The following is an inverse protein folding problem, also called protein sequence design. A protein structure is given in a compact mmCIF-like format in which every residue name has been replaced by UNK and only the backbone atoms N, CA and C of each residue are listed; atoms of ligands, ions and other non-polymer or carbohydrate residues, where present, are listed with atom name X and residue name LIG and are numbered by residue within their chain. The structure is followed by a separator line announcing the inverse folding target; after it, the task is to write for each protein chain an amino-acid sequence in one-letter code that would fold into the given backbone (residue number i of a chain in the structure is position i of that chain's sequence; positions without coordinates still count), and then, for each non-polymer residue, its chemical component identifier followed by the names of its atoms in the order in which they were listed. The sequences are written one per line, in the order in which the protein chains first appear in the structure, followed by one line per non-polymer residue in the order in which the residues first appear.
data_IF_786229892178
#
_entry.id   IF_786229892178
#
_cell.length_a   1.000
_cell.length_b   1.000
_cell.length_c   1.000
_cell.angle_alpha   90.00
_cell.angle_beta   90.00
_cell.angle_gamma   90.00
#
_symmetry.space_group_name_H-M   'P 1'
#
loop_
_entity.id
_entity.type
_entity.pdbx_description
1 polymer ?
#
# COMPACT_ATOMS: atom_id res chain seq x y z
N UNK A 1 3.96 -13.30 10.08
CA UNK A 1 3.85 -12.98 8.71
C UNK A 1 4.50 -12.06 8.58
N UNK A 2 4.74 -10.94 9.06
CA UNK A 2 6.11 -9.65 9.08
C UNK A 2 7.33 -10.14 8.80
N UNK A 3 7.71 -11.07 9.97
CA UNK A 3 9.14 -11.66 9.83
C UNK A 3 9.52 -12.53 9.00
N UNK A 4 8.34 -13.32 8.48
CA UNK A 4 8.20 -13.83 7.76
C UNK A 4 8.49 -13.18 6.13
N UNK A 5 8.25 -11.95 6.02
CA UNK A 5 8.21 -11.56 4.57
C UNK A 5 9.47 -10.00 4.80
N UNK A 6 9.88 -10.68 6.21
CA UNK A 6 11.60 -9.96 5.94
C UNK A 6 11.47 -8.58 6.85
N UNK A 7 10.48 -8.40 7.59
CA UNK A 7 10.21 -7.14 8.14
C UNK A 7 11.09 -7.69 9.68
N UNK A 8 11.67 -6.81 10.57
CA UNK A 8 12.14 -6.79 11.74
C UNK A 8 11.35 -6.18 13.09
N UNK A 9 10.60 -6.86 13.69
CA UNK A 9 9.80 -6.28 15.02
C UNK A 9 10.66 -5.68 15.62
N UNK A 10 10.15 -4.74 16.46
CA UNK A 10 10.83 -3.92 17.38
C UNK A 10 9.32 -3.71 18.77
N UNK A 11 9.74 -3.81 19.79
CA UNK A 11 8.28 -3.77 20.75
C UNK A 11 8.88 -2.11 21.22
N UNK A 12 7.91 -1.56 20.97
CA UNK A 12 8.14 -0.48 22.32
C UNK A 12 6.69 -0.11 23.04
N UNK A 13 6.48 0.49 24.57
CA UNK A 13 5.18 0.71 25.64
C UNK A 13 5.21 2.14 25.64
N UNK A 14 3.63 2.79 25.15
CA UNK A 14 3.10 3.97 25.30
C UNK A 14 3.09 4.54 26.16
N UNK A 15 3.31 3.57 27.66
CA UNK A 15 3.37 4.09 28.50
C UNK A 15 5.13 4.38 29.54
N UNK A 16 5.74 3.17 28.78
CA UNK A 16 7.12 3.46 29.56
C UNK A 16 8.09 3.57 28.78
N UNK A 17 8.07 3.75 27.61
CA UNK A 17 9.28 4.46 26.46
C UNK A 17 9.12 5.18 26.09
N UNK A 18 10.22 6.92 25.69
CA UNK A 18 10.13 7.93 25.45
C UNK A 18 9.36 8.34 24.00
N UNK A 19 10.11 7.81 23.24
CA UNK A 19 9.87 7.64 22.15
C UNK A 19 9.42 6.58 20.95
N UNK A 20 8.88 6.87 19.83
CA UNK A 20 9.25 5.21 19.10
C UNK A 20 10.36 5.08 18.62
N UNK A 21 10.84 3.78 18.22
CA UNK A 21 12.08 3.56 18.06
C UNK A 21 12.77 3.85 16.45
N UNK A 22 13.70 5.02 16.63
CA UNK A 22 14.04 5.98 15.50
C UNK A 22 14.24 5.37 13.91
N UNK A 23 14.26 3.86 14.13
CA UNK A 23 14.66 2.57 12.97
C UNK A 23 13.68 2.00 12.75
N UNK A 24 12.20 2.64 13.07
CA UNK A 24 10.68 2.40 12.90
C UNK A 24 10.79 2.95 11.41
N UNK A 25 10.24 2.25 10.85
CA UNK A 25 9.77 1.82 8.85
C UNK A 25 8.10 2.28 8.83
N UNK A 26 7.64 1.36 9.83
CA UNK A 26 5.89 1.23 9.95
C UNK A 26 5.89 0.79 11.32
N UNK A 27 4.43 1.85 11.79
CA UNK A 27 3.95 1.42 13.36
C UNK A 27 3.25 0.94 13.54
N UNK A 28 2.49 -0.25 14.50
CA UNK A 28 1.63 -1.13 14.65
C UNK A 28 0.90 -0.67 16.04
N UNK A 29 -0.07 0.07 16.20
CA UNK A 29 -0.66 -0.27 17.37
C UNK A 29 -1.58 -1.45 17.70
N UNK A 30 -1.76 -2.06 17.96
CA UNK A 30 -2.87 -3.20 18.36
C UNK A 30 -3.83 -2.91 19.31
N UNK A 31 -4.59 -3.93 19.40
CA UNK A 31 -5.68 -3.99 20.13
C UNK A 31 -5.03 -3.99 21.59
N UNK A 32 -5.68 -3.51 22.55
CA UNK A 32 -5.60 -3.19 24.39
C UNK A 32 -6.72 -2.52 24.94
N UNK A 33 -6.26 -2.28 26.51
CA UNK A 33 -7.34 -1.67 26.79
C UNK A 33 -7.05 -0.61 27.43
N UNK A 34 -6.45 0.74 26.32
CA UNK A 34 -5.90 1.71 27.09
C UNK A 34 -6.65 2.88 27.85
N UNK A 35 -7.83 3.15 27.85
CA UNK A 35 -8.73 3.64 28.94
C UNK A 35 -8.72 3.26 29.94
N UNK A 36 -8.17 1.68 30.26
CA UNK A 36 -7.57 1.41 32.12
C UNK A 36 -6.13 2.15 32.39
N UNK A 37 -5.59 2.57 31.66
CA UNK A 37 -4.03 3.53 31.70
C UNK A 37 -4.27 4.44 31.18
N UNK A 38 -5.41 5.37 31.02
CA UNK A 38 -5.55 6.46 30.55
C UNK A 38 -4.64 7.61 30.57
N UNK A 39 -4.89 7.73 32.47
CA UNK A 39 -4.07 8.68 33.10
C UNK A 39 -2.78 8.78 32.83
N UNK A 40 -2.05 7.29 32.99
CA UNK A 40 -0.43 6.93 32.69
C UNK A 40 -0.29 7.66 31.11
N UNK A 41 -1.38 7.03 29.86
CA UNK A 41 -0.95 7.52 28.56
C UNK A 41 -0.92 8.86 28.46
N UNK A 42 -1.45 9.19 29.28
CA UNK A 42 -1.83 11.58 28.77
C UNK A 42 -0.36 12.14 29.44
N UNK A 43 0.10 11.21 30.51
CA UNK A 43 1.11 11.78 31.41
C UNK A 43 2.39 11.77 30.22
N UNK A 44 2.65 10.78 29.42
CA UNK A 44 3.83 10.53 28.50
C UNK A 44 3.71 11.47 27.16
N UNK A 45 4.09 12.42 27.85
CA UNK A 45 4.03 13.76 26.42
C UNK A 45 5.03 13.55 25.87
N UNK A 46 5.90 13.22 26.04
CA UNK A 46 7.12 12.82 25.18
C UNK A 46 6.73 11.37 24.17
N UNK A 47 5.95 10.89 24.12
CA UNK A 47 5.53 10.12 23.77
C UNK A 47 4.45 10.29 22.47
N UNK A 48 3.64 10.87 23.27
CA UNK A 48 2.32 11.50 22.08
C UNK A 48 3.34 12.14 21.19
N UNK A 49 3.83 13.63 21.92
CA UNK A 49 4.76 14.22 20.36
C UNK A 49 5.46 13.12 19.45
N UNK A 50 6.39 11.98 20.06
CA UNK A 50 6.79 11.04 19.22
C UNK A 50 6.18 10.56 17.94
N UNK A 51 4.40 10.00 18.19
CA UNK A 51 3.99 9.47 17.71
C UNK A 51 3.27 10.09 16.67
N UNK A 52 2.54 11.61 17.10
CA UNK A 52 2.27 12.69 16.01
C UNK A 52 3.54 12.81 15.20
N UNK A 53 4.63 13.80 15.44
CA UNK A 53 5.86 13.62 15.27
C UNK A 53 6.22 12.55 13.64
N UNK A 54 6.28 11.23 14.55
CA UNK A 54 6.13 9.98 13.46
C UNK A 54 4.89 9.57 12.44
N UNK A 55 3.92 9.48 12.50
CA UNK A 55 2.66 9.80 11.81
C UNK A 55 2.54 10.93 10.88
N UNK A 56 3.08 12.45 11.47
CA UNK A 56 3.11 13.03 10.45
C UNK A 56 3.89 13.48 8.99
N UNK A 57 5.01 12.78 10.04
CA UNK A 57 6.35 12.17 8.68
C UNK A 57 5.62 11.71 7.71
N UNK A 58 4.94 10.51 7.77
CA UNK A 58 3.80 10.32 6.64
C UNK A 58 4.55 8.45 7.33
N UNK A 59 4.81 7.79 7.73
CA UNK A 59 5.49 6.47 8.42
C UNK A 59 4.20 5.67 7.98
N UNK A 60 4.10 4.79 7.76
CA UNK A 60 2.56 3.62 7.64
C UNK A 60 2.41 3.20 8.79
N UNK A 61 1.00 3.13 8.99
CA UNK A 61 0.48 3.28 10.42
C UNK A 61 -0.94 2.10 10.52
N UNK A 62 -0.80 1.29 11.24
CA UNK A 62 -1.95 0.51 11.43
C UNK A 62 -2.32 0.51 12.85
N UNK A 63 -3.18 0.95 13.38
CA UNK A 63 -4.04 1.35 15.14
C UNK A 63 -5.70 0.60 15.02
N UNK A 64 -5.80 -0.39 15.51
CA UNK A 64 -6.50 -1.50 15.88
C UNK A 64 -7.01 -1.56 17.12
N UNK A 65 -8.27 -1.26 17.58
CA UNK A 65 -8.92 -1.30 18.72
C UNK A 65 -8.71 -0.42 19.93
N UNK A 66 -7.78 -0.96 20.79
CA UNK A 66 -7.27 0.06 21.61
C UNK A 66 -6.03 0.95 20.86
N UNK A 67 -5.69 0.70 19.85
CA UNK A 67 -4.62 1.64 19.21
C UNK A 67 -5.47 2.77 18.19
N UNK A 68 -6.79 2.47 17.77
CA UNK A 68 -7.48 3.39 17.13
C UNK A 68 -7.46 4.47 18.42
N UNK A 69 -8.26 4.58 20.05
CA UNK A 69 -8.85 5.02 20.79
C UNK A 69 -7.22 5.55 20.93
N UNK A 70 -6.35 5.46 21.07
CA UNK A 70 -4.66 6.34 21.91
C UNK A 70 -4.74 7.06 20.59
N UNK A 71 -5.23 7.15 19.48
CA UNK A 71 -4.93 8.02 18.36
C UNK A 71 -5.78 9.12 18.39
N UNK A 72 -7.01 9.42 19.04
CA UNK A 72 -7.97 10.03 19.25
C UNK A 72 -7.56 11.35 19.77
N UNK A 73 -8.32 12.83 20.04
CA UNK A 73 -7.76 13.54 21.02
C UNK A 73 -7.76 13.61 22.46
N UNK A 74 -8.89 12.63 22.20
CA UNK A 74 -9.21 12.46 24.16
C UNK A 74 -9.59 11.05 23.97
N UNK A 75 -9.71 10.20 24.96
CA UNK A 75 -9.49 8.96 25.52
C UNK A 75 -10.58 9.47 27.22
N UNK A 76 -11.76 9.01 27.23
CA UNK A 76 -12.55 8.54 28.38
C UNK A 76 -11.87 7.52 29.30
N UNK A 77 -11.25 7.89 30.71
CA UNK A 77 -10.61 6.36 31.02
C UNK A 77 -12.01 5.67 31.98
N UNK A 78 -11.73 4.59 32.74
CA UNK A 78 -12.64 3.68 33.63
C UNK A 78 -12.74 4.86 34.42
N UNK A 79 -12.54 5.76 35.27
CA UNK A 79 -12.35 7.18 36.12
C UNK A 79 -13.53 7.94 35.54
N UNK A 80 -14.12 7.42 34.52
CA UNK A 80 -14.97 8.88 33.75
C UNK A 80 -14.41 10.08 33.46
N UNK A 81 -13.06 10.10 33.67
CA UNK A 81 -12.35 11.22 33.19
C UNK A 81 -11.80 11.37 31.80
N UNK A 82 -11.68 12.46 31.13
CA UNK A 82 -11.24 12.51 29.88
C UNK A 82 -9.71 13.13 29.86
N UNK A 83 -8.99 12.02 29.23
CA UNK A 83 -7.40 12.44 28.82
C UNK A 83 -6.93 12.76 27.69
N UNK A 84 -6.26 13.69 27.56
CA UNK A 84 -5.38 13.74 26.01
C UNK A 84 -4.59 12.81 25.71
N UNK A 85 -4.64 12.34 24.35
CA UNK A 85 -4.20 11.44 23.62
C UNK A 85 -3.42 12.03 22.64
N UNK A 86 -3.09 10.66 21.36
CA UNK A 86 -1.86 11.71 20.34
C UNK A 86 -2.51 12.46 19.57
N UNK A 87 -3.74 12.93 19.76
CA UNK A 87 -4.24 13.45 18.52
C UNK A 87 -4.01 13.65 17.15
N UNK A 88 -4.52 12.52 16.70
CA UNK A 88 -4.27 12.22 14.97
C UNK A 88 -5.65 11.87 14.81
N UNK A 89 -6.73 11.76 15.36
CA UNK A 89 -7.82 11.56 15.09
C UNK A 89 -8.75 12.30 15.81
N UNK A 90 -9.18 13.69 15.31
CA UNK A 90 -10.22 14.88 16.01
C UNK A 90 -11.67 14.16 16.59
N UNK A 91 -11.60 14.23 17.45
CA UNK A 91 -12.86 13.44 18.96
C UNK A 91 -12.36 13.09 19.65
N UNK A 92 -13.65 12.42 20.52
CA UNK A 92 -13.21 11.54 21.71
C UNK A 92 -13.44 10.17 21.72
N UNK A 93 -13.13 9.42 22.16
CA UNK A 93 -13.10 8.23 22.55
C UNK A 93 -13.95 7.82 23.92
N UNK A 94 -15.04 7.37 24.09
CA UNK A 94 -15.95 7.44 25.41
C UNK A 94 -16.47 5.87 25.46
N UNK A 95 -16.90 6.00 27.18
CA UNK A 95 -17.27 4.90 27.48
C UNK A 95 -18.84 4.48 26.80
N UNK A 96 -19.08 3.56 26.03
CA UNK A 96 -20.69 3.08 25.70
C UNK A 96 -20.89 2.85 26.29
N UNK A 97 -20.94 2.62 28.16
CA UNK A 97 -21.94 1.61 29.02
C UNK A 97 -22.28 0.50 28.65
N UNK A 98 -21.85 -0.41 27.60
CA UNK A 98 -22.57 -1.70 27.72
C UNK A 98 -21.62 -2.06 25.88
N UNK A 99 -21.55 -3.29 25.84
CA UNK A 99 -21.14 -4.12 24.55
C UNK A 99 -21.50 -3.28 23.16
N UNK A 100 -20.11 -2.60 22.21
CA UNK A 100 -21.24 -1.91 21.30
C UNK A 100 -20.43 -2.54 20.59
N UNK A 101 -19.72 -3.56 19.88
CA UNK A 101 -19.57 -4.48 19.05
C UNK A 101 -18.66 -5.52 19.22
N UNK A 102 -19.74 -7.05 18.74
CA UNK A 102 -18.82 -8.36 18.76
C UNK A 102 -19.27 -9.16 17.64
N UNK A 103 -17.85 -9.53 17.08
CA UNK A 103 -18.24 -10.29 16.26
C UNK A 103 -17.42 -10.49 14.88
N UNK A 104 -17.82 -11.06 13.90
CA UNK A 104 -17.18 -11.34 12.68
C UNK A 104 -17.60 -9.59 12.00
N UNK A 105 -17.03 -8.82 10.82
CA UNK A 105 -17.41 -8.24 9.96
C UNK A 105 -16.97 -8.39 8.88
N UNK A 106 -17.77 -8.38 7.40
CA UNK A 106 -17.41 -7.75 6.27
C UNK A 106 -17.15 -6.39 5.92
N UNK A 107 -16.13 -5.98 5.80
CA UNK A 107 -15.29 -4.64 5.75
C UNK A 107 -15.11 -4.15 3.85
N UNK A 108 -15.78 -2.54 3.51
CA UNK A 108 -15.40 -3.14 2.43
C UNK A 108 -14.97 -1.83 2.12
N UNK A 109 -13.57 -1.30 1.81
CA UNK A 109 -13.47 0.66 1.85
C UNK A 109 -14.05 0.94 0.39
N UNK A 110 -14.50 2.36 0.51
CA UNK A 110 -15.12 2.86 -0.26
C UNK A 110 -14.12 3.65 -1.24
N UNK A 111 -12.77 3.34 -0.84
CA UNK A 111 -11.53 4.31 -1.49
C UNK A 111 -10.58 3.64 -1.43
N UNK A 112 -9.08 3.34 -2.80
CA UNK A 112 -8.44 3.04 -2.31
C UNK A 112 -7.35 3.57 -0.86
N UNK A 113 -6.39 2.64 -0.33
CA UNK A 113 -5.98 2.85 0.79
C UNK A 113 -5.44 1.74 1.01
N UNK A 114 -4.56 1.91 2.19
CA UNK A 114 -3.38 0.82 2.63
C UNK A 114 -3.95 -0.30 2.77
N UNK A 115 -5.31 -0.29 3.28
CA UNK A 115 -6.00 -1.61 3.96
C UNK A 115 -6.03 -2.79 2.56
N UNK A 116 -6.57 -2.24 1.51
CA UNK A 116 -6.63 -2.74 0.12
C UNK A 116 -7.46 -1.70 -0.87
N UNK A 117 -7.38 -2.27 -1.84
CA UNK A 117 -8.03 -1.39 -3.32
C UNK A 117 -9.60 -1.36 -2.85
N UNK A 118 -10.43 -0.09 -3.37
CA UNK A 118 -11.56 0.30 -3.64
C UNK A 118 -12.51 -1.02 -4.14
N UNK A 119 -13.60 -1.20 -3.01
CA UNK A 119 -14.92 -2.21 -3.61
C UNK A 119 -14.37 -3.83 -3.09
N UNK A 120 -12.74 -3.97 -2.51
CA UNK A 120 -12.51 -5.41 -2.14
C UNK A 120 -12.70 -5.63 -0.75
N UNK A 121 -13.53 -6.45 -0.33
CA UNK A 121 -14.14 -6.92 1.08
C UNK A 121 -12.95 -7.53 1.85
N UNK A 122 -12.45 -6.98 3.24
CA UNK A 122 -12.13 -7.74 4.18
C UNK A 122 -12.75 -8.53 4.85
N UNK A 123 -12.30 -9.83 5.62
CA UNK A 123 -13.04 -10.08 6.93
C UNK A 123 -12.09 -10.09 7.95
N UNK A 124 -12.96 -9.52 8.79
CA UNK A 124 -12.63 -8.48 10.53
C UNK A 124 -13.44 -8.77 11.28
N UNK A 125 -12.95 -8.77 12.77
CA UNK A 125 -13.21 -9.03 14.08
C UNK A 125 -13.19 -7.74 14.37
N UNK A 126 -14.44 -7.27 15.11
CA UNK A 126 -14.73 -6.46 16.41
C UNK A 126 -14.99 -6.92 17.66
N UNK A 127 -14.85 -6.32 19.00
CA UNK A 127 -14.77 -6.25 20.13
C UNK A 127 -14.80 -5.37 20.72
N UNK A 128 -15.52 -4.59 21.34
CA UNK A 128 -15.04 -3.44 21.52
C UNK A 128 -16.78 -2.14 22.74
N UNK A 129 -16.09 -1.83 23.63
CA UNK A 129 -16.99 -1.12 24.83
C UNK A 129 -16.92 0.19 24.49
N UNK A 130 -15.47 0.93 24.25
CA UNK A 130 -15.66 2.38 23.79
C UNK A 130 -16.12 2.51 22.61
N UNK A 131 -17.26 3.68 22.37
CA UNK A 131 -17.04 4.09 20.84
C UNK A 131 -16.47 5.40 20.66
N UNK A 132 -15.97 5.76 19.48
CA UNK A 132 -15.30 6.84 19.02
C UNK A 132 -16.53 8.08 18.72
N UNK A 133 -16.56 9.40 19.11
CA UNK A 133 -17.24 10.50 18.27
C UNK A 133 -16.85 10.45 16.77
N UNK A 134 -15.92 9.95 16.55
CA UNK A 134 -15.63 10.39 14.73
C UNK A 134 -14.65 8.77 14.44
N UNK A 135 -15.39 7.93 14.22
CA UNK A 135 -15.46 6.53 13.90
C UNK A 135 -14.77 6.14 12.23
N UNK A 136 -14.59 7.62 11.59
CA UNK A 136 -14.37 7.05 10.19
C UNK A 136 -15.66 6.73 8.97
N UNK A 137 -15.41 6.96 7.70
CA UNK A 137 -16.17 6.68 7.03
C UNK A 137 -15.56 6.23 6.33
N UNK A 138 -13.93 5.30 5.84
CA UNK A 138 -13.78 5.27 4.44
C UNK A 138 -14.34 3.72 4.52
N UNK A 139 -14.83 2.63 5.22
CA UNK A 139 -15.26 1.37 5.30
C UNK A 139 -17.03 1.48 5.23
N UNK A 140 -17.34 0.67 4.30
CA UNK A 140 -18.91 0.26 4.57
C UNK A 140 -18.52 -0.96 5.25
N UNK A 141 -18.93 -1.23 6.78
CA UNK A 141 -18.56 -2.85 7.27
C UNK A 141 -20.16 -2.94 7.67
N UNK A 142 -20.25 -4.17 7.30
CA UNK A 142 -21.55 -5.44 7.30
C UNK A 142 -20.67 -6.08 8.35
N UNK A 143 -22.20 -6.60 8.93
CA UNK A 143 -21.91 -7.15 10.12
C UNK A 143 -22.59 -8.45 9.67
N UNK A 144 -21.78 -9.97 9.91
CA UNK A 144 -22.11 -11.50 9.20
C UNK A 144 -23.51 -12.14 10.37
N UNK A 145 -23.51 -11.43 11.16
CA UNK A 145 -24.65 -12.56 12.09
C UNK A 145 -26.36 -11.37 12.06
N UNK A 146 -26.62 -10.40 11.51
CA UNK A 146 -27.40 -9.36 11.71
C UNK A 146 -27.85 -8.44 10.02
N UNK A 147 -26.95 -8.72 9.09
CA UNK A 147 -26.62 -8.20 8.11
C UNK A 147 -26.54 -6.31 8.44
N UNK A 148 -26.69 -5.65 9.73
CA UNK A 148 -26.66 -4.35 9.81
C UNK A 148 -25.30 -3.68 8.94
N UNK A 149 -25.61 -2.23 8.43
CA UNK A 149 -24.25 -1.87 8.11
C UNK A 149 -24.10 -0.35 8.55
N UNK A 150 -22.86 -0.01 8.42
CA UNK A 150 -22.55 1.15 9.07
C UNK A 150 -21.53 1.64 7.93
N UNK A 151 -20.93 2.39 8.36
CA UNK A 151 -19.69 3.21 7.89
C UNK A 151 -18.55 3.71 9.14
N UNK A 152 -17.50 2.99 8.91
CA UNK A 152 -16.56 3.50 9.74
C UNK A 152 -14.92 3.13 9.48
N UNK A 153 -14.14 3.50 10.46
CA UNK A 153 -12.91 3.57 10.02
C UNK A 153 -12.34 4.61 9.08
N UNK A 154 -10.94 4.54 8.99
CA UNK A 154 -9.83 5.60 8.07
C UNK A 154 -9.11 4.82 7.63
N UNK A 155 -8.66 4.84 6.16
CA UNK A 155 -8.12 3.74 5.42
C UNK A 155 -7.65 4.84 4.06
N UNK A 156 -6.09 5.76 4.75
CA UNK A 156 -5.73 6.55 3.67
C UNK A 156 -4.56 5.69 2.79
N UNK A 157 -3.94 6.15 2.66
CA UNK A 157 -2.41 5.74 1.76
C UNK A 157 -1.68 5.43 2.47
N UNK A 158 -1.56 5.73 4.09
CA UNK A 158 -0.11 5.45 5.38
C UNK A 158 -0.83 5.07 6.30
N UNK A 159 -2.22 5.22 6.69
CA UNK A 159 -3.10 5.17 7.73
C UNK A 159 -4.16 4.25 7.52
N UNK A 160 -4.09 2.84 8.34
CA UNK A 160 -5.35 2.18 8.88
C UNK A 160 -5.62 2.45 10.07
N UNK A 161 -6.97 3.07 10.73
CA UNK A 161 -6.91 2.81 12.27
C UNK A 161 -8.85 2.47 12.04
N UNK A 162 -9.09 2.04 13.17
CA UNK A 162 -10.47 1.43 13.27
C UNK A 162 -10.52 0.27 14.53
N UNK A 163 -11.79 0.16 14.69
CA UNK A 163 -11.93 -0.70 15.54
C UNK A 163 -11.73 -2.10 14.81
N UNK A 164 -11.63 -2.43 14.27
CA UNK A 164 -12.12 -3.64 13.26
C UNK A 164 -10.34 -4.15 13.30
N UNK A 165 -10.31 -5.36 13.67
CA UNK A 165 -9.03 -6.09 13.41
C UNK A 165 -9.18 -6.69 12.09
N UNK A 166 -8.48 -7.05 11.64
CA UNK A 166 -7.51 -7.47 10.44
C UNK A 166 -6.48 -8.86 10.53
N UNK A 167 -6.98 -9.97 10.50
CA UNK A 167 -5.94 -11.23 10.53
C UNK A 167 -4.92 -11.04 9.26
N UNK A 168 -4.13 -11.13 9.28
CA UNK A 168 -2.97 -11.09 8.27
C UNK A 168 -2.94 -11.98 7.06
N UNK A 169 -2.89 -13.11 7.57
CA UNK A 169 -3.39 -14.37 6.77
C UNK A 169 -4.35 -15.13 6.07
N UNK A 170 -5.43 -14.11 6.86
CA UNK A 170 -6.58 -13.93 5.88
C UNK A 170 -6.93 -12.87 4.98
N UNK A 171 -6.10 -12.12 5.39
CA UNK A 171 -6.06 -10.78 4.18
C UNK A 171 -4.46 -10.56 3.49
N UNK A 172 -3.82 -11.28 3.29
CA UNK A 172 -2.18 -11.18 2.94
C UNK A 172 -1.93 -9.69 2.23
N UNK A 173 -2.77 -9.51 1.63
CA UNK A 173 -2.85 -7.88 0.93
C UNK A 173 -2.55 -6.64 1.30
N UNK A 174 -3.23 -7.07 2.51
CA UNK A 174 -3.20 -5.53 3.47
C UNK A 174 -2.08 -5.84 4.06
N UNK A 175 -1.39 -6.98 4.99
CA UNK A 175 0.01 -7.52 5.32
C UNK A 175 0.88 -6.72 4.61
N UNK A 176 0.95 -7.11 3.15
CA UNK A 176 1.82 -7.08 1.67
C UNK A 176 1.92 -5.35 2.03
N UNK A 177 0.66 -4.62 1.75
CA UNK A 177 0.34 -3.39 1.60
C UNK A 177 1.46 -2.25 2.59
N UNK A 178 1.07 -2.90 3.81
CA UNK A 178 1.95 -2.54 5.17
C UNK A 178 3.27 -2.77 5.09
N UNK A 179 3.73 -3.66 4.43
CA UNK A 179 5.34 -3.42 4.25
C UNK A 179 5.85 -2.57 3.66
N UNK A 180 5.28 -2.88 1.98
CA UNK A 180 5.20 -1.92 0.56
C UNK A 180 5.18 -0.47 1.34
N UNK A 181 4.28 0.15 2.18
CA UNK A 181 4.38 1.68 2.57
C UNK A 181 5.60 1.62 3.35
N UNK A 182 5.93 0.88 4.52
CA UNK A 182 7.06 1.32 4.82
C UNK A 182 8.23 1.15 4.28
N UNK A 183 8.56 0.26 3.44
CA UNK A 183 9.96 0.22 2.44
C UNK A 183 9.84 1.68 1.59
N UNK A 184 8.75 2.18 0.94
CA UNK A 184 8.47 3.39 0.23
C UNK A 184 9.11 4.45 1.48
N UNK A 185 8.22 4.60 2.88
CA UNK A 185 8.56 5.40 3.89
C UNK A 185 10.30 5.22 4.11
N UNK A 186 11.17 3.80 4.08
CA UNK A 186 12.35 4.17 4.83
C UNK A 186 13.19 4.47 3.47
N UNK A 187 12.77 4.20 1.95
CA UNK A 187 13.81 4.36 1.27
C UNK A 187 13.64 6.48 0.66
N UNK A 188 12.31 6.89 1.10
CA UNK A 188 12.49 8.51 1.20
C UNK A 188 13.25 8.99 2.24
N UNK A 189 13.08 8.16 3.41
CA UNK A 189 13.89 8.82 4.25
C UNK A 189 15.83 8.77 4.21
N UNK A 190 15.91 7.75 3.73
CA UNK A 190 17.23 7.30 3.12
C UNK A 190 17.96 8.60 1.85
N UNK A 191 17.04 8.86 1.03
CA UNK A 191 16.59 10.18 0.33
C UNK A 191 16.68 11.36 0.53
N UNK A 192 15.89 11.32 1.16
CA UNK A 192 16.31 13.21 2.24
C UNK A 192 17.16 13.21 3.03
N UNK A 193 18.14 11.94 3.34
CA UNK A 193 19.53 11.94 4.15
C UNK A 193 20.74 12.16 3.19
N UNK A 194 20.55 12.14 2.39
CA UNK A 194 21.66 12.17 1.32
C UNK A 194 21.92 13.81 1.26
N UNK A 195 23.23 14.23 0.93
CA UNK A 195 23.60 15.35 0.87
C UNK A 195 23.17 15.87 -0.77
N UNK A 196 22.52 16.61 -0.91
CA UNK A 196 21.28 17.27 -2.06
C UNK A 196 20.52 18.16 -1.31
N UNK A 197 20.00 19.35 -2.42
CA UNK A 197 18.74 19.29 -2.16
C UNK A 197 17.58 18.70 -1.91
N UNK A 198 16.57 18.87 -1.14
CA UNK A 198 15.45 17.83 -1.23
C UNK A 198 15.04 17.73 -2.38
N UNK A 199 14.54 17.06 -2.65
CA UNK A 199 13.59 16.58 -3.88
C UNK A 199 14.22 17.08 -5.49
N UNK A 200 15.70 17.17 -5.18
CA UNK A 200 16.51 17.93 -6.23
C UNK A 200 16.62 17.40 -7.54
N UNK A 201 16.19 15.50 -7.09
CA UNK A 201 16.43 14.64 -8.58
C UNK A 201 14.81 14.72 -9.21
N UNK A 202 14.08 15.32 -8.62
CA UNK A 202 12.52 15.75 -9.13
C UNK A 202 11.74 13.92 -8.65
N UNK A 203 10.48 14.16 -10.30
CA UNK A 203 10.21 12.30 -10.12
C UNK A 203 11.52 11.48 -10.18
N UNK A 204 12.24 11.87 -10.23
CA UNK A 204 13.41 10.54 -10.17
C UNK A 204 13.45 9.71 -8.92
N UNK A 205 13.20 10.81 -8.10
CA UNK A 205 12.89 10.49 -6.44
C UNK A 205 11.85 9.50 -6.21
N UNK A 206 10.96 10.06 -6.38
CA UNK A 206 9.28 9.34 -6.82
C UNK A 206 9.45 7.82 -7.26
N UNK A 207 9.98 7.92 -8.25
CA UNK A 207 9.90 6.80 -8.83
C UNK A 207 10.70 5.36 -8.24
N UNK A 208 12.00 6.25 -7.47
CA UNK A 208 12.60 5.26 -6.79
C UNK A 208 12.20 4.81 -5.27
N UNK A 209 11.85 5.69 -4.99
CA UNK A 209 10.97 4.94 -4.00
C UNK A 209 9.87 4.35 -3.66
N UNK A 210 9.02 4.64 -5.48
CA UNK A 210 7.83 3.39 -5.82
C UNK A 210 8.53 2.31 -6.30
N UNK A 211 9.81 1.88 -6.46
CA UNK A 211 10.38 0.67 -6.98
C UNK A 211 10.75 -0.46 -5.83
N UNK A 212 11.23 0.75 -4.17
CA UNK A 212 11.46 0.28 -3.02
C UNK A 212 10.61 -0.36 -2.69
N UNK A 213 9.00 -0.47 -2.85
CA UNK A 213 7.96 -0.40 -2.46
C UNK A 213 7.39 -1.53 -3.06
N UNK A 214 7.76 -2.03 -4.51
CA UNK A 214 7.26 -2.48 -5.07
C UNK A 214 8.34 -3.80 -4.94
N UNK A 215 9.81 -3.84 -4.30
CA UNK A 215 10.98 -5.01 -4.35
C UNK A 215 10.78 -4.95 -2.73
N UNK A 216 9.91 -4.54 -2.01
CA UNK A 216 9.80 -4.72 -0.49
C UNK A 216 11.26 -4.34 0.18
N UNK A 217 12.20 -3.64 0.10
CA UNK A 217 13.21 -3.16 0.47
C UNK A 217 13.22 -1.91 0.02
N UNK A 218 14.02 -1.22 1.29
CA UNK A 218 15.17 0.06 1.05
C UNK A 218 15.92 0.35 -0.14
N UNK A 219 16.82 -0.98 0.24
CA UNK A 219 17.86 -0.90 -1.17
C UNK A 219 17.21 -1.50 -2.45
N UNK A 220 17.26 -0.58 -3.44
CA UNK A 220 16.39 -0.56 -4.63
C UNK A 220 17.39 -1.28 -5.73
N UNK A 221 17.12 -2.83 -6.52
CA UNK A 221 18.26 -3.14 -7.19
C UNK A 221 17.80 -3.32 -8.62
N UNK A 222 18.41 -2.08 -9.36
CA UNK A 222 17.99 -2.17 -11.04
C UNK A 222 18.59 -2.89 -11.58
N UNK A 223 19.18 -4.07 -11.45
CA UNK A 223 20.38 -4.76 -12.19
C UNK A 223 19.39 -5.71 -13.32
N UNK A 224 18.57 -6.14 -13.04
CA UNK A 224 17.28 -6.55 -14.21
C UNK A 224 16.24 -5.56 -14.51
N UNK A 225 16.71 -5.21 -15.60
CA UNK A 225 15.56 -4.26 -16.59
C UNK A 225 15.13 -4.57 -18.10
N UNK A 226 13.81 -4.39 -17.96
CA UNK A 226 12.99 -4.80 -19.54
C UNK A 226 12.55 -3.79 -19.47
N UNK A 227 12.58 -3.93 -21.16
CA UNK A 227 11.59 -2.53 -22.26
C UNK A 227 10.45 -3.56 -22.53
N UNK A 228 9.12 -3.39 -22.32
CA UNK A 228 7.92 -3.59 -22.63
C UNK A 228 7.59 -2.93 -24.10
N UNK A 229 7.41 -3.42 -25.03
CA UNK A 229 6.97 -2.78 -26.35
C UNK A 229 5.58 -3.95 -26.69
N UNK A 230 4.85 -2.57 -26.67
CA UNK A 230 3.14 -3.24 -26.77
C UNK A 230 2.94 -2.89 -28.59
N UNK A 231 2.65 -4.45 -29.52
CA UNK A 231 2.71 -4.29 -30.38
C UNK A 231 1.29 -4.18 -31.26
N UNK A 232 0.63 -3.20 -31.33
CA UNK A 232 -0.49 -3.46 -32.14
C UNK A 232 -0.92 -2.44 -33.84
N UNK A 233 -1.57 -3.04 -34.46
CA UNK A 233 -2.19 -2.13 -35.35
C UNK A 233 -3.33 -1.11 -35.10
N UNK A 234 -3.36 -0.08 -35.22
CA UNK A 234 -4.22 0.87 -35.63
C UNK A 234 -5.04 1.42 -36.31
N UNK A 235 -4.98 0.72 -37.43
CA UNK A 235 -5.93 1.18 -38.63
C UNK A 235 -5.28 2.45 -39.39
N UNK A 236 -4.25 3.05 -39.58
CA UNK A 236 -3.51 4.30 -39.69
C UNK A 236 -3.17 3.70 -41.42
N UNK A 237 -2.69 2.60 -41.97
CA UNK A 237 -2.59 2.29 -42.93
C UNK A 237 -3.79 2.29 -43.95
N UNK A 238 -4.77 2.60 -43.56
CA UNK A 238 -6.15 2.42 -44.13
C UNK A 238 -6.22 4.08 -44.39
N UNK A 239 -5.80 5.23 -44.04
CA UNK A 239 -5.82 6.65 -44.51
C UNK A 239 -4.69 6.90 -44.87
N UNK A 240 -3.97 6.12 -45.63
CA UNK A 240 -2.92 5.89 -46.81
C UNK A 240 -1.75 6.78 -46.31
N UNK A 241 -1.41 7.18 -44.93
CA UNK A 241 0.01 7.87 -44.44
C UNK A 241 0.65 7.39 -43.76
N UNK A 242 0.55 6.06 -44.16
CA UNK A 242 1.72 5.27 -43.80
C UNK A 242 2.74 4.59 -44.86
N UNK A 243 4.18 4.90 -45.10
CA UNK A 243 4.74 4.04 -46.19
C UNK A 243 4.87 2.87 -46.03
N UNK A 244 4.85 2.04 -45.29
CA UNK A 244 4.35 0.65 -45.15
C UNK A 244 2.89 -0.13 -45.05
N UNK A 245 3.05 -0.96 -45.40
CA UNK A 245 1.69 -1.94 -44.79
C UNK A 245 1.30 -2.65 -43.57
N UNK A 246 0.25 -3.03 -43.42
CA UNK A 246 0.19 -3.39 -42.02
C UNK A 246 0.91 -4.84 -41.19
N UNK A 247 1.42 -5.73 -42.34
CA UNK A 247 2.35 -6.74 -42.32
C UNK A 247 3.65 -6.41 -41.13
N UNK A 248 3.86 -4.89 -41.32
CA UNK A 248 4.95 -4.80 -40.73
C UNK A 248 5.01 -4.58 -39.22
N UNK A 249 4.22 -3.85 -38.37
CA UNK A 249 4.02 -4.54 -37.37
C UNK A 249 4.24 -6.05 -36.52
N UNK A 250 3.61 -7.09 -37.39
CA UNK A 250 4.11 -8.78 -37.10
C UNK A 250 5.81 -8.87 -37.19
N UNK A 251 5.93 -8.14 -38.57
CA UNK A 251 7.34 -8.39 -39.01
C UNK A 251 8.31 -7.73 -37.88
N UNK A 252 7.84 -6.52 -37.55
CA UNK A 252 8.73 -5.94 -36.30
C UNK A 252 9.01 -6.67 -35.01
N UNK A 253 7.51 -7.06 -34.21
CA UNK A 253 7.25 -7.78 -33.14
C UNK A 253 8.48 -9.35 -33.59
N UNK A 254 8.25 -10.01 -34.46
CA UNK A 254 9.00 -11.25 -34.83
C UNK A 254 10.75 -10.65 -34.66
N UNK A 255 10.74 -10.07 -35.43
CA UNK A 255 12.18 -9.71 -35.23
C UNK A 255 12.80 -9.02 -33.86
N UNK A 256 11.97 -8.50 -33.12
CA UNK A 256 12.15 -8.17 -31.67
C UNK A 256 12.03 -9.41 -30.86
N UNK A 257 11.13 -10.67 -31.04
CA UNK A 257 11.42 -11.99 -30.16
C UNK A 257 12.42 -12.48 -30.74
N UNK A 258 12.60 -12.41 -32.36
CA UNK A 258 14.46 -12.92 -32.37
C UNK A 258 15.61 -12.16 -32.12
N UNK A 259 15.42 -11.42 -31.44
CA UNK A 259 16.26 -10.41 -31.14
C UNK A 259 17.14 -9.61 -31.85
N UNK A 260 16.70 -9.35 -33.14
CA UNK A 260 17.48 -8.86 -34.54
C UNK A 260 17.21 -7.60 -34.90
N UNK A 261 15.68 -7.34 -34.01
CA UNK A 261 16.01 -5.51 -34.20
C UNK A 261 16.59 -4.70 -33.33
N UNK A 262 16.38 -3.42 -34.25
CA UNK A 262 17.68 -2.38 -33.83
C UNK A 262 17.23 -2.11 -32.29
N UNK A 263 16.25 -2.01 -31.70
CA UNK A 263 16.15 -1.48 -30.39
C UNK A 263 16.43 -3.02 -28.96
N UNK A 264 16.90 -4.22 -29.63
CA UNK A 264 16.82 -5.04 -29.48
C UNK A 264 18.96 -5.05 -29.18
N UNK A 265 19.11 -4.47 -30.45
CA UNK A 265 20.54 -3.80 -30.15
C UNK A 265 21.61 -3.09 -29.64
N UNK A 266 20.47 -2.05 -29.42
CA UNK A 266 20.48 -0.55 -28.63
C UNK A 266 20.13 -0.85 -26.82
N UNK A 267 19.28 -1.73 -26.70
CA UNK A 267 19.30 -1.97 -25.37
C UNK A 267 20.10 -3.41 -24.78
N UNK A 268 20.80 -3.43 -25.57
CA UNK A 268 21.53 -4.97 -25.49
C UNK A 268 22.98 -4.36 -24.42
N UNK A 269 23.15 -3.16 -24.71
CA UNK A 269 24.39 -2.24 -24.03
C UNK A 269 23.93 -2.46 -22.58
N UNK A 270 22.98 -2.02 -21.98
CA UNK A 270 22.35 -1.47 -20.76
C UNK A 270 21.71 -2.86 -20.16
N UNK A 271 22.15 -4.27 -20.46
CA UNK A 271 21.45 -5.33 -20.13
C UNK A 271 19.97 -5.55 -19.61
N UNK A 272 19.20 -5.10 -20.33
CA UNK A 272 18.14 -4.99 -20.47
C UNK A 272 17.36 -6.21 -21.10
N UNK A 273 16.23 -6.65 -20.83
CA UNK A 273 15.32 -7.68 -22.14
C UNK A 273 14.03 -7.12 -22.85
N UNK A 274 14.35 -7.51 -23.59
CA UNK A 274 13.13 -6.98 -24.72
C UNK A 274 12.20 -7.67 -24.72
N UNK A 275 10.79 -7.32 -24.59
CA UNK A 275 9.75 -8.18 -24.10
C UNK A 275 8.88 -7.77 -25.10
N UNK A 276 8.51 -8.25 -26.09
CA UNK A 276 7.47 -7.85 -27.17
C UNK A 276 6.04 -8.50 -27.03
N UNK A 277 4.75 -7.41 -26.65
CA UNK A 277 3.23 -7.94 -26.38
C UNK A 277 2.63 -7.90 -27.27
N UNK A 278 1.98 -9.01 -27.78
CA UNK A 278 0.80 -8.20 -28.69
C UNK A 278 -0.13 -8.05 -27.66
N UNK A 279 -1.27 -6.74 -28.28
CA UNK A 279 -2.07 -6.29 -27.78
C UNK A 279 -3.29 -6.07 -28.95
N UNK A 280 -2.69 -6.65 -30.52
CA UNK A 280 -3.91 -6.21 -31.50
C UNK A 280 -3.23 -6.11 -32.72
N UNK A 281 -2.30 -7.21 -32.85
CA UNK A 281 -1.38 -7.31 -34.14
C UNK A 281 -2.13 -7.73 -35.64
N UNK A 282 -2.77 -7.21 -35.96
CA UNK A 282 -3.77 -7.43 -37.24
C UNK A 282 -3.35 -8.55 -38.35
N UNK A 283 -2.36 -8.47 -38.64
CA UNK A 283 -1.68 -9.69 -39.45
C UNK A 283 -1.57 -10.96 -38.79
N UNK A 284 -1.48 -12.36 -38.67
CA UNK A 284 -1.44 -13.39 -38.43
C UNK A 284 -0.55 -14.35 -38.43
N UNK A 285 0.41 -13.89 -39.57
CA UNK A 285 0.71 -14.64 -40.69
C UNK A 285 2.43 -13.63 -40.96
N UNK A 286 3.50 -14.10 -40.19
CA UNK A 286 4.91 -13.33 -41.05
C UNK A 286 4.93 -14.28 -42.34
N UNK A 287 6.18 -13.19 -43.37
CA UNK A 287 5.94 -13.69 -44.30
C UNK A 287 7.07 -14.82 -44.88
N UNK A 288 7.42 -15.39 -43.78
CA UNK A 288 7.64 -16.82 -43.59
C UNK A 288 6.91 -18.07 -43.25
N UNK A 289 5.33 -17.27 -43.43
CA UNK A 289 4.56 -18.41 -43.01
C UNK A 289 3.83 -18.66 -41.83
N UNK A 290 5.18 -18.82 -40.78
CA UNK A 290 4.52 -18.88 -39.55
C UNK A 290 4.10 -17.81 -38.47
N UNK A 291 2.80 -18.57 -37.93
CA UNK A 291 1.95 -17.79 -37.40
C UNK A 291 2.38 -16.91 -36.13
N UNK A 292 1.87 -15.67 -35.68
CA UNK A 292 2.59 -14.64 -35.00
C UNK A 292 1.97 -15.55 -33.49
N UNK A 293 1.06 -16.27 -33.19
CA UNK A 293 0.58 -17.37 -31.86
C UNK A 293 1.95 -18.10 -32.01
N UNK A 294 2.41 -18.30 -32.58
CA UNK A 294 2.82 -19.45 -32.42
C UNK A 294 4.58 -18.99 -32.20
N UNK A 295 4.91 -17.55 -32.03
CA UNK A 295 5.73 -17.69 -32.01
C UNK A 295 6.66 -17.11 -30.37
N UNK A 296 7.70 -18.17 -30.05
CA UNK A 296 8.19 -18.05 -28.96
C UNK A 296 8.91 -16.52 -28.65
N UNK A 297 8.62 -15.92 -27.25
CA UNK A 297 9.56 -14.53 -27.04
C UNK A 297 8.34 -13.55 -27.38
N UNK A 298 7.11 -13.56 -27.96
CA UNK A 298 5.83 -12.70 -27.88
C UNK A 298 5.18 -13.14 -27.09
N UNK A 299 4.35 -12.01 -26.20
CA UNK A 299 3.50 -11.96 -25.18
C UNK A 299 1.89 -11.82 -26.10
N UNK A 300 1.24 -12.70 -25.81
CA UNK A 300 -0.01 -12.35 -26.06
C UNK A 300 -1.33 -12.22 -24.78
N UNK A 301 -1.91 -11.37 -25.36
CA UNK A 301 -2.90 -10.52 -24.24
C UNK A 301 -4.04 -11.97 -24.62
N UNK A 302 -4.16 -12.59 -23.65
CA UNK A 302 -5.44 -13.98 -23.71
C UNK A 302 -6.94 -13.06 -23.09
#
# INVERSE_FOLDING_TARGET
FLEENGCRIMYFSPIHDSEIPHDADGVIFWGGYPERYAKELSENKSMIKSVKKVIDSGIACIAECGGFLYLHSYLEGTDGKKYPMAGIIDGEAVNGKRLQRFGYMEVTPVSDGMACRCMQPLKTHEFHYWKSCNPGSDFQVKKVSDESISMAGYNTEKLYAAFMHIYFYGNEEFGMNFIKKSCEYAAKKHWDNIAKPLNGLGDFEDIIVKIAGIQNTEHVDISKKALVIMCADNGIVEENVSQSGQDVTAIVAANMASRKSSVCLMVGYTGAQVIPVDIGIACETIPSGKKIDDMDGILHKK
#
